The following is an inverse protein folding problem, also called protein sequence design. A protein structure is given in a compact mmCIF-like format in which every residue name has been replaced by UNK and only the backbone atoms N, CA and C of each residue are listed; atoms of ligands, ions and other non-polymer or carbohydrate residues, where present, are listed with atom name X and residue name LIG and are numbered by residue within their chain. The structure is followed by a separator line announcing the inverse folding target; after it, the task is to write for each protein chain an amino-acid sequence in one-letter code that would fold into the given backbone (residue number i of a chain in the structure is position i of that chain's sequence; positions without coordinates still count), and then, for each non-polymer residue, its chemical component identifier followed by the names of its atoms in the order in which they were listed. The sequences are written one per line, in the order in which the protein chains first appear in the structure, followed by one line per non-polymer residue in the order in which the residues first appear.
data_IF_196673112003
#
_entry.id   IF_196673112003
#
_cell.length_a   1.000
_cell.length_b   1.000
_cell.length_c   1.000
_cell.angle_alpha   90.00
_cell.angle_beta   90.00
_cell.angle_gamma   90.00
#
_symmetry.space_group_name_H-M   'P 1'
#
loop_
_entity.id
_entity.type
_entity.pdbx_description
1 polymer ?
#
# COMPACT_ATOMS: atom_id res chain seq x y z
N UNK A 1 16.93 8.85 13.47
CA UNK A 1 16.42 7.50 12.97
C UNK A 1 17.20 7.29 11.69
N UNK A 2 17.80 6.35 11.06
CA UNK A 2 18.67 6.80 9.72
C UNK A 2 17.04 6.60 8.93
N UNK A 3 16.65 7.41 7.85
CA UNK A 3 16.07 7.37 6.66
C UNK A 3 16.13 6.14 5.54
N UNK A 4 15.70 5.11 5.23
CA UNK A 4 15.51 4.46 4.06
C UNK A 4 16.82 4.24 3.26
N UNK A 5 16.80 5.88 2.78
CA UNK A 5 17.62 6.46 1.60
C UNK A 5 18.92 6.25 2.14
N UNK A 6 19.12 5.88 3.47
CA UNK A 6 20.74 6.16 3.97
C UNK A 6 20.78 4.50 3.95
N UNK A 7 19.99 3.44 3.66
CA UNK A 7 20.56 1.91 3.50
C UNK A 7 20.59 1.66 1.76
N UNK A 8 20.47 2.68 0.72
CA UNK A 8 20.95 2.37 -0.66
C UNK A 8 22.70 2.50 -0.36
N UNK A 9 22.88 2.14 -1.81
CA UNK A 9 24.31 3.07 -2.61
C UNK A 9 24.43 4.08 -2.68
N UNK A 10 26.05 4.54 -2.81
CA UNK A 10 26.34 5.89 -2.69
C UNK A 10 25.87 7.09 -3.70
N UNK A 11 25.52 6.02 -5.20
CA UNK A 11 25.37 6.79 -6.38
C UNK A 11 23.63 6.94 -5.95
N UNK A 12 22.93 6.06 -5.99
CA UNK A 12 21.41 6.35 -5.59
C UNK A 12 21.12 7.68 -4.23
N UNK A 13 21.84 7.56 -3.21
CA UNK A 13 21.76 8.48 -2.00
C UNK A 13 21.43 9.82 -2.54
N UNK A 14 23.19 10.07 -3.66
CA UNK A 14 23.52 11.77 -4.30
C UNK A 14 22.34 11.64 -5.32
N UNK A 15 22.09 11.03 -6.12
CA UNK A 15 21.20 11.23 -7.36
C UNK A 15 19.75 11.41 -6.66
N UNK A 16 19.34 10.60 -5.95
CA UNK A 16 17.55 10.62 -5.41
C UNK A 16 17.53 11.78 -4.57
N UNK A 17 16.50 12.25 -4.81
CA UNK A 17 15.95 13.94 -4.19
C UNK A 17 15.33 13.41 -2.93
N UNK A 18 14.23 13.87 -2.82
CA UNK A 18 13.20 13.75 -1.28
C UNK A 18 12.46 12.59 -2.18
N UNK A 19 12.11 11.30 -1.68
CA UNK A 19 11.44 10.47 -2.00
C UNK A 19 10.99 9.97 -0.66
N UNK A 20 9.44 10.19 -1.27
CA UNK A 20 8.21 9.50 0.16
C UNK A 20 8.32 7.95 0.00
N UNK A 21 8.58 7.45 1.30
CA UNK A 21 8.47 5.91 1.44
C UNK A 21 7.57 5.45 0.60
N UNK A 22 6.26 5.22 0.74
CA UNK A 22 5.76 5.00 -0.50
C UNK A 22 5.51 4.63 -1.73
N UNK A 23 6.39 5.94 -2.26
CA UNK A 23 7.23 5.59 -3.99
C UNK A 23 8.11 5.05 -3.72
N UNK A 24 9.26 5.34 -3.10
CA UNK A 24 10.88 4.19 -3.10
C UNK A 24 10.59 2.88 -2.56
N UNK A 25 9.02 2.18 -1.70
CA UNK A 25 8.38 1.34 -1.75
C UNK A 25 7.77 0.44 -2.67
N UNK A 26 7.39 1.52 -3.81
CA UNK A 26 6.28 0.80 -5.20
C UNK A 26 7.23 0.09 -5.82
N UNK A 27 6.77 -1.38 -6.45
CA UNK A 27 6.81 -2.08 -8.13
C UNK A 27 7.69 -1.19 -9.23
N UNK A 28 6.94 -0.51 -9.16
CA UNK A 28 7.23 0.90 -10.10
C UNK A 28 9.08 1.09 -10.02
N UNK A 29 8.96 2.07 -9.20
CA UNK A 29 9.98 2.72 -8.75
C UNK A 29 11.35 1.52 -8.76
N UNK A 30 10.91 0.60 -7.51
CA UNK A 30 12.38 -0.75 -7.64
C UNK A 30 12.50 -1.31 -8.97
N UNK A 31 11.26 -1.50 -9.92
CA UNK A 31 11.46 -1.88 -11.03
C UNK A 31 12.44 -1.91 -12.34
N UNK A 32 12.01 -0.10 -12.37
CA UNK A 32 12.17 0.60 -13.62
C UNK A 32 13.64 1.97 -13.16
N UNK A 33 13.80 2.30 -11.85
CA UNK A 33 14.46 2.82 -11.56
C UNK A 33 16.09 2.55 -11.78
N UNK A 34 16.69 3.32 -12.89
CA UNK A 34 18.32 2.97 -13.64
C UNK A 34 19.35 3.37 -12.18
N UNK A 35 18.95 4.10 -11.38
CA UNK A 35 19.79 4.83 -10.08
C UNK A 35 19.73 4.02 -9.25
N UNK A 36 19.03 2.70 -8.86
CA UNK A 36 18.99 1.65 -8.37
C UNK A 36 20.47 0.18 -8.54
N UNK A 37 21.26 0.13 -7.69
CA UNK A 37 21.80 -1.06 -7.74
C UNK A 37 20.77 -2.33 -7.91
N UNK A 38 21.57 -3.72 -8.82
CA UNK A 38 20.72 -4.81 -7.95
C UNK A 38 20.63 -5.25 -6.22
N UNK A 39 22.00 -4.68 -5.36
CA UNK A 39 21.86 -4.84 -3.96
C UNK A 39 20.51 -3.66 -3.36
N UNK A 40 20.21 -2.64 -4.43
CA UNK A 40 19.56 -1.89 -3.71
C UNK A 40 18.23 -1.82 -3.61
N UNK A 41 17.54 -2.51 -4.58
CA UNK A 41 16.27 -2.98 -4.98
C UNK A 41 16.10 -4.24 -4.31
N UNK A 42 16.91 -5.33 -4.00
CA UNK A 42 17.12 -6.89 -2.94
C UNK A 42 16.41 -6.04 -1.35
N UNK A 43 17.18 -4.66 -1.12
CA UNK A 43 17.17 -4.30 0.47
C UNK A 43 15.51 -3.41 0.34
N UNK A 44 15.08 -3.05 -1.03
CA UNK A 44 13.99 -2.27 -0.67
C UNK A 44 12.81 -3.35 -0.92
N UNK A 45 12.87 -4.27 -2.20
CA UNK A 45 12.06 -5.21 -1.91
C UNK A 45 11.53 -6.06 -0.33
N UNK A 46 12.76 -6.43 0.74
CA UNK A 46 12.39 -7.11 1.65
C UNK A 46 11.71 -5.86 2.21
N UNK A 47 12.09 -4.66 2.36
CA UNK A 47 11.76 -3.41 3.32
C UNK A 47 10.63 -3.36 2.86
N UNK A 48 9.60 -3.83 1.75
CA UNK A 48 8.87 -3.66 1.60
C UNK A 48 7.52 -4.52 1.78
N UNK A 49 8.18 -5.59 2.03
CA UNK A 49 7.19 -6.95 2.46
C UNK A 49 7.20 -6.74 4.20
N UNK A 50 7.79 -6.26 4.86
CA UNK A 50 7.88 -5.81 6.32
C UNK A 50 7.33 -4.53 6.20
N UNK A 51 6.80 -3.48 5.12
CA UNK A 51 6.11 -1.78 5.02
C UNK A 51 5.04 -2.32 5.27
N UNK A 52 4.30 -3.51 4.16
CA UNK A 52 3.28 -4.01 3.85
C UNK A 52 2.73 -4.06 5.23
N UNK A 53 3.13 -5.27 5.99
CA UNK A 53 2.42 -5.82 6.59
C UNK A 53 2.27 -4.76 7.77
N UNK A 54 3.35 -3.85 8.51
CA UNK A 54 2.67 -2.32 9.06
C UNK A 54 1.76 -1.58 8.85
N UNK A 55 1.82 -1.64 7.06
CA UNK A 55 0.67 -0.48 7.15
C UNK A 55 -0.38 -0.96 7.27
N UNK A 56 -1.19 -2.48 7.02
CA UNK A 56 -1.71 -3.10 6.90
C UNK A 56 -2.16 -3.22 8.82
N UNK A 57 -1.44 -3.55 9.37
CA UNK A 57 -1.54 -3.47 11.02
C UNK A 57 -2.06 -2.13 11.36
N UNK A 58 -1.25 -1.22 11.00
CA UNK A 58 -1.81 0.20 11.40
C UNK A 58 -3.05 0.86 10.48
N UNK A 59 -3.99 0.23 9.93
CA UNK A 59 -5.12 0.77 9.75
C UNK A 59 -6.34 1.42 10.81
N UNK A 60 -5.93 0.09 12.08
CA UNK A 60 -7.02 0.28 13.27
C UNK A 60 -7.35 1.46 14.03
N UNK A 61 -8.07 2.34 13.81
CA UNK A 61 -7.70 3.61 14.62
C UNK A 61 -7.80 4.88 14.01
N UNK A 62 -7.37 4.39 12.51
CA UNK A 62 -7.13 5.40 11.76
C UNK A 62 -8.27 6.16 11.06
N UNK A 63 -9.31 7.64 11.19
CA UNK A 63 -9.78 7.83 10.79
C UNK A 63 -10.35 8.17 9.07
N UNK A 64 -11.25 8.25 8.95
CA UNK A 64 -11.80 8.62 7.17
C UNK A 64 -12.71 9.94 7.05
N UNK A 65 -12.02 10.78 7.25
CA UNK A 65 -13.03 12.16 7.64
C UNK A 65 -13.66 12.59 5.72
N UNK A 66 -12.64 11.95 4.86
CA UNK A 66 -13.20 12.61 3.49
C UNK A 66 -12.71 11.46 2.62
N UNK A 67 -13.16 11.42 1.26
CA UNK A 67 -13.43 10.81 0.10
C UNK A 67 -11.75 10.73 -0.52
N UNK A 68 -10.81 11.62 -0.14
CA UNK A 68 -9.40 11.79 0.01
C UNK A 68 -8.60 10.52 0.74
N UNK A 69 -9.16 10.86 1.96
CA UNK A 69 -8.56 9.46 3.02
C UNK A 69 -9.16 8.31 2.61
N UNK A 70 -10.26 7.82 2.35
CA UNK A 70 -10.79 6.58 1.73
C UNK A 70 -10.04 6.28 1.02
N UNK A 71 -9.46 7.15 -0.20
CA UNK A 71 -8.32 6.95 -1.63
C UNK A 71 -7.11 6.55 -0.89
N UNK A 72 -6.83 7.47 -0.66
CA UNK A 72 -5.58 6.86 0.45
C UNK A 72 -5.14 5.66 0.96
N UNK A 73 -6.28 5.27 2.00
CA UNK A 73 -6.40 3.99 2.59
C UNK A 73 -6.92 2.93 1.26
N UNK A 74 -7.54 3.13 0.33
CA UNK A 74 -7.71 2.17 -1.11
C UNK A 74 -6.50 1.99 -1.82
N UNK A 75 -5.40 3.23 -1.98
CA UNK A 75 -4.49 2.93 -2.69
C UNK A 75 -3.34 1.87 -1.98
N UNK A 76 -3.15 2.10 -0.90
CA UNK A 76 -2.70 1.27 0.20
C UNK A 76 -2.82 -0.09 0.61
N UNK A 77 -4.12 -0.56 0.28
CA UNK A 77 -5.32 -1.68 0.31
C UNK A 77 -4.95 -2.55 -0.92
N UNK A 78 -5.14 -1.47 -1.84
CA UNK A 78 -5.43 -2.34 -3.26
C UNK A 78 -4.60 -1.95 -4.12
N UNK A 79 -3.62 -0.95 -4.41
CA UNK A 79 -2.82 -0.24 -5.18
C UNK A 79 -2.01 -1.52 -6.24
N UNK A 80 -1.41 -2.65 -5.42
CA UNK A 80 -1.35 -3.73 -5.81
C UNK A 80 -1.64 -4.51 -6.71
N UNK A 81 -2.50 -4.69 -6.14
CA UNK A 81 -4.04 -5.92 -6.15
C UNK A 81 -3.90 -5.59 -8.31
N UNK A 82 -3.64 -6.86 -9.23
CA UNK A 82 -3.98 -7.22 -10.31
C UNK A 82 -4.80 -7.57 -10.83
N UNK A 83 -6.05 -7.87 -9.55
CA UNK A 83 -7.59 -8.21 -9.87
C UNK A 83 -8.36 -7.06 -9.18
N UNK A 84 -9.96 -6.84 -9.21
CA UNK A 84 -10.50 -6.20 -8.81
C UNK A 84 -11.06 -6.61 -7.64
N UNK A 85 -10.86 -6.38 -6.30
CA UNK A 85 -11.43 -6.38 -5.15
C UNK A 85 -12.49 -5.31 -4.37
N UNK A 86 -13.39 -5.72 -4.27
CA UNK A 86 -14.53 -5.23 -3.28
C UNK A 86 -14.37 -5.46 -1.89
N UNK A 87 -13.67 -4.28 -1.16
CA UNK A 87 -13.86 -4.38 0.50
C UNK A 87 -14.91 -3.47 1.02
N UNK A 88 -15.34 -3.81 2.38
CA UNK A 88 -15.39 -3.15 2.62
C UNK A 88 -14.97 -2.87 4.04
N UNK A 89 -15.53 -1.07 4.27
CA UNK A 89 -14.48 -0.96 5.35
C UNK A 89 -15.36 -0.59 6.44
N UNK A 90 -15.52 -0.83 7.85
CA UNK A 90 -16.26 -1.00 9.53
C UNK A 90 -15.28 0.28 10.14
N UNK A 91 -15.62 1.10 10.23
CA UNK A 91 -15.81 2.46 11.06
C UNK A 91 -16.79 2.59 12.32
N UNK A 92 -16.47 3.19 13.24
CA UNK A 92 -17.39 3.35 14.41
C UNK A 92 -17.69 4.74 14.17
N UNK A 93 -18.16 5.11 15.20
CA UNK A 93 -19.54 6.80 15.27
C UNK A 93 -18.46 7.90 15.73
N UNK A 94 -17.07 7.82 15.40
CA UNK A 94 -16.17 8.85 15.44
C UNK A 94 -15.44 8.67 14.37
N UNK A 95 -15.76 7.67 12.87
CA UNK A 95 -15.07 7.21 11.82
C UNK A 95 -13.60 6.82 11.83
N UNK A 96 -13.14 6.54 13.06
CA UNK A 96 -12.32 5.35 13.22
C UNK A 96 -12.57 3.62 12.43
N UNK A 97 -11.62 3.61 11.77
CA UNK A 97 -11.54 2.21 11.34
C UNK A 97 -11.14 1.07 12.18
N UNK A 98 -11.91 -0.03 12.27
CA UNK A 98 -12.29 -0.88 13.12
C UNK A 98 -11.69 -1.91 12.45
N UNK A 99 -11.95 -2.08 11.61
CA UNK A 99 -11.61 -3.22 10.56
C UNK A 99 -11.64 -3.04 8.98
N UNK A 100 -11.19 -4.31 8.47
CA UNK A 100 -11.57 -4.02 6.51
C UNK A 100 -11.59 -5.93 5.88
N UNK A 101 -12.11 -6.17 5.27
CA UNK A 101 -13.11 -7.11 4.96
C UNK A 101 -12.94 -7.47 3.09
N UNK A 102 -12.16 -7.62 2.64
CA UNK A 102 -12.87 -8.24 0.88
C UNK A 102 -13.73 -9.23 0.94
N UNK A 103 -14.40 -8.45 0.16
CA UNK A 103 -16.32 -9.25 -0.03
C UNK A 103 -16.06 -10.18 -1.02
N UNK A 104 -15.03 -9.46 -2.26
CA UNK A 104 -15.12 -10.44 -3.53
C UNK A 104 -13.87 -9.61 -4.48
N UNK A 105 -13.22 -10.71 -4.58
CA UNK A 105 -12.52 -11.04 -5.84
C UNK A 105 -12.83 -10.70 -7.27
N UNK A 106 -12.64 -10.18 -8.43
CA UNK A 106 -13.52 -10.29 -9.83
C UNK A 106 -12.59 -10.86 -10.28
N UNK A 107 -13.27 -11.45 -11.26
CA UNK A 107 -12.52 -12.19 -12.61
C UNK A 107 -12.56 -10.58 -13.53
N UNK A 108 -11.81 -11.11 -14.71
CA UNK A 108 -11.40 -9.87 -15.58
C UNK A 108 -12.46 -9.44 -16.36
N UNK A 109 -13.90 -10.15 -16.23
CA UNK A 109 -15.16 -9.38 -16.79
C UNK A 109 -16.57 -9.12 -16.05
N UNK A 110 -16.71 -9.49 -14.69
CA UNK A 110 -18.41 -8.69 -14.59
C UNK A 110 -18.33 -8.42 -12.47
N UNK A 111 -18.75 -7.24 -12.75
CA UNK A 111 -18.92 -6.65 -11.08
C UNK A 111 -20.34 -7.42 -11.02
N UNK A 112 -20.55 -8.66 -9.91
CA UNK A 112 -21.35 -9.23 -9.37
C UNK A 112 -21.67 -9.12 -7.57
N UNK A 113 -21.87 -7.77 -6.94
CA UNK A 113 -21.47 -7.19 -5.87
C UNK A 113 -23.00 -7.26 -5.16
N UNK A 114 -23.20 -8.83 -4.32
CA UNK A 114 -24.87 -8.93 -3.77
C UNK A 114 -24.30 -8.06 -2.27
N UNK A 115 -25.34 -7.56 -1.88
CA UNK A 115 -25.57 -6.89 -0.14
C UNK A 115 -25.47 -8.32 0.59
N UNK A 116 -25.84 -9.19 0.47
CA UNK A 116 -26.33 -10.29 1.02
C UNK A 116 -25.38 -11.48 0.83
N UNK A 117 -24.81 -11.90 1.96
CA UNK A 117 -24.36 -13.44 1.86
C UNK A 117 -24.03 -13.48 3.47
N UNK A 118 -25.39 -13.64 4.26
CA UNK A 118 -25.25 -14.28 5.79
C UNK A 118 -25.57 -15.95 5.40
N UNK A 119 -24.62 -16.81 5.93
CA UNK A 119 -25.02 -18.31 6.69
C UNK A 119 -23.71 -18.22 6.85
#
# INVERSE_FOLDING_TARGET
MKTIKSLLSKNAREKLGEVSISLLLSDEFIQTNDILTARDREKLEIIKESYASYVIENFEGKKILSTQDAGEFGIQLLGEKKQEHLVAVYLNSKNKILSHKTIFIGSVNQSVAHPLKKN
#
